data_IF_470533528081
#
_entry.id   IF_470533528081
#
_cell.length_a   1.000
_cell.length_b   1.000
_cell.length_c   1.000
_cell.angle_alpha   90.00
_cell.angle_beta   90.00
_cell.angle_gamma   90.00
#
_symmetry.space_group_name_H-M   'P 1'
#
loop_
_entity.id
_entity.type
_entity.pdbx_description
1 polymer ?
#
# COMPACT_ATOMS: atom_id res chain seq x y z
N UNK A 1 -23.07 43.35 22.26
CA UNK A 1 -21.84 42.21 22.68
C UNK A 1 -22.80 40.73 22.41
N UNK A 2 -23.61 40.58 22.89
CA UNK A 2 -23.84 38.94 23.14
C UNK A 2 -24.17 38.64 21.53
N UNK A 3 -24.48 39.15 20.44
CA UNK A 3 -24.97 38.51 19.01
C UNK A 3 -23.18 38.35 18.53
N UNK A 4 -22.34 39.07 18.64
CA UNK A 4 -20.88 39.11 17.97
C UNK A 4 -20.15 37.90 18.30
N UNK A 5 -20.58 37.39 19.59
CA UNK A 5 -20.10 35.98 20.48
C UNK A 5 -21.24 35.04 19.65
N UNK A 6 -22.26 35.21 19.18
CA UNK A 6 -22.92 33.97 18.13
C UNK A 6 -22.55 34.08 16.94
N UNK A 7 -22.40 34.96 16.58
CA UNK A 7 -21.53 35.25 14.91
C UNK A 7 -20.27 34.23 14.51
N UNK A 8 -19.42 34.41 16.17
CA UNK A 8 -18.24 33.92 16.22
C UNK A 8 -18.22 32.16 15.83
N UNK A 9 -19.44 31.93 16.99
CA UNK A 9 -19.67 30.19 16.99
C UNK A 9 -19.73 29.87 16.36
N UNK A 10 -20.86 30.51 14.78
CA UNK A 10 -21.45 29.76 13.96
C UNK A 10 -20.18 29.85 12.41
N UNK A 11 -19.40 30.64 12.65
CA UNK A 11 -18.07 30.36 11.93
C UNK A 11 -17.15 29.66 11.97
N UNK A 12 -17.48 28.35 12.89
CA UNK A 12 -16.20 27.50 13.42
C UNK A 12 -16.83 26.07 13.03
N UNK A 13 -18.29 26.14 12.29
CA UNK A 13 -18.56 24.55 12.30
C UNK A 13 -18.55 24.64 10.73
N UNK A 14 -17.91 25.07 9.85
CA UNK A 14 -17.86 24.98 8.22
C UNK A 14 -16.03 24.53 8.04
N UNK A 15 -15.96 23.66 9.32
CA UNK A 15 -14.62 22.76 8.46
C UNK A 15 -15.31 21.76 7.58
N UNK A 16 -15.25 22.00 6.20
CA UNK A 16 -15.52 21.07 5.13
C UNK A 16 -14.13 19.88 5.12
N UNK A 17 -14.78 18.92 6.06
CA UNK A 17 -13.63 17.98 5.64
C UNK A 17 -13.85 16.98 4.48
N UNK A 18 -12.74 17.14 4.05
CA UNK A 18 -13.04 16.55 2.63
C UNK A 18 -13.18 15.09 2.31
N UNK A 19 -14.36 14.60 2.25
CA UNK A 19 -14.71 13.20 1.95
C UNK A 19 -14.12 11.91 1.18
N UNK A 20 -13.31 12.86 0.54
CA UNK A 20 -12.50 12.31 -1.13
C UNK A 20 -11.31 11.22 -0.72
N UNK A 21 -11.00 10.31 -0.59
CA UNK A 21 -9.90 9.42 -0.80
C UNK A 21 -8.97 10.13 -1.49
N UNK A 22 -7.44 10.71 -1.15
CA UNK A 22 -6.26 10.44 -2.36
C UNK A 22 -6.08 9.24 -2.85
N UNK A 23 -6.15 8.49 -2.26
CA UNK A 23 -5.10 7.13 -2.61
C UNK A 23 -5.40 7.11 -4.45
N UNK A 24 -4.72 7.24 -4.84
CA UNK A 24 -4.21 6.36 -5.78
C UNK A 24 -4.34 4.82 -6.48
N UNK A 25 -4.38 4.46 -7.72
CA UNK A 25 -4.53 2.98 -8.13
C UNK A 25 -5.39 2.05 -7.46
N UNK A 26 -6.91 2.70 -7.02
CA UNK A 26 -7.83 2.13 -6.14
C UNK A 26 -8.94 1.16 -7.65
N UNK A 27 -8.79 0.12 -7.50
CA UNK A 27 -9.72 -0.82 -8.18
C UNK A 27 -10.08 -1.67 -7.97
N UNK A 28 -11.51 -1.92 -6.92
CA UNK A 28 -12.01 -2.64 -6.55
C UNK A 28 -12.26 -3.99 -6.80
N UNK A 29 -12.40 -4.07 -8.63
CA UNK A 29 -12.34 -5.37 -9.30
C UNK A 29 -10.95 -5.93 -9.62
N UNK A 30 -9.81 -4.75 -9.13
CA UNK A 30 -8.39 -6.01 -9.71
C UNK A 30 -8.57 -6.93 -9.66
N UNK A 31 -8.18 -7.76 -10.08
CA UNK A 31 -7.55 -9.22 -9.71
C UNK A 31 -6.54 -9.18 -8.77
N UNK A 32 -6.72 -9.97 -7.80
CA UNK A 32 -5.89 -10.68 -7.07
C UNK A 32 -4.57 -11.71 -7.94
N UNK A 33 -3.32 -11.22 -7.76
CA UNK A 33 -2.11 -12.16 -8.71
C UNK A 33 -2.34 -13.67 -7.80
N UNK A 34 -2.11 -14.64 -8.58
CA UNK A 34 -2.67 -16.02 -8.26
C UNK A 34 -1.21 -16.00 -7.16
N UNK A 35 -1.69 -17.14 -6.19
CA UNK A 35 -0.40 -17.71 -5.37
C UNK A 35 0.52 -18.56 -5.73
N UNK A 36 1.71 -18.80 -5.78
CA UNK A 36 2.62 -20.29 -5.80
C UNK A 36 3.54 -20.37 -5.18
N UNK A 37 3.55 -21.09 -4.06
CA UNK A 37 5.19 -21.31 -3.74
C UNK A 37 5.29 -20.63 -2.65
N UNK A 38 3.58 -19.76 -1.66
CA UNK A 38 4.15 -18.68 -1.28
C UNK A 38 3.97 -17.02 -1.62
N UNK A 39 3.97 -16.94 -2.81
CA UNK A 39 4.56 -15.63 -3.47
C UNK A 39 3.07 -15.41 -4.02
N UNK A 40 3.01 -13.66 -4.79
CA UNK A 40 1.85 -13.36 -5.72
C UNK A 40 3.29 -13.79 -7.43
N UNK A 41 2.21 -14.29 -8.10
CA UNK A 41 2.79 -14.10 -9.28
C UNK A 41 2.60 -12.91 -9.94
N UNK A 42 3.32 -11.98 -10.04
CA UNK A 42 3.47 -10.28 -10.26
C UNK A 42 4.25 -10.46 -11.63
N UNK A 43 3.30 -10.27 -12.26
CA UNK A 43 3.73 -10.16 -13.80
C UNK A 43 3.74 -8.91 -14.40
N UNK A 44 4.00 -7.54 -13.89
CA UNK A 44 3.68 -6.56 -14.63
C UNK A 44 4.43 -5.32 -13.81
N UNK A 45 5.61 -4.56 -14.25
CA UNK A 45 6.01 -3.70 -13.87
C UNK A 45 5.38 -1.87 -13.44
N UNK A 46 5.06 -1.21 -12.28
CA UNK A 46 4.65 0.13 -12.10
C UNK A 46 5.61 1.07 -13.45
N UNK A 47 4.77 1.34 -14.11
CA UNK A 47 4.97 3.01 -15.36
C UNK A 47 5.37 3.76 -14.53
N UNK A 48 4.50 4.35 -13.25
CA UNK A 48 4.95 5.75 -12.73
C UNK A 48 6.17 5.06 -11.08
N UNK A 49 6.92 6.09 -11.21
CA UNK A 49 7.83 5.99 -10.24
C UNK A 49 7.53 6.35 -8.75
N UNK A 50 6.48 6.77 -8.41
CA UNK A 50 5.82 7.37 -7.41
C UNK A 50 5.07 6.05 -6.75
N UNK A 51 4.64 4.77 -7.45
CA UNK A 51 3.85 3.47 -7.16
C UNK A 51 4.74 2.90 -6.08
N UNK A 52 4.16 3.03 -4.98
CA UNK A 52 4.71 2.13 -3.67
C UNK A 52 5.61 3.16 -2.64
N UNK A 53 5.91 4.29 -3.75
CA UNK A 53 6.95 5.25 -2.86
C UNK A 53 6.54 6.13 -2.03
N UNK A 54 4.75 7.09 -2.79
CA UNK A 54 3.95 8.02 -2.36
C UNK A 54 3.32 7.62 -1.47
N UNK A 55 3.00 8.00 -0.22
CA UNK A 55 1.97 7.47 0.69
C UNK A 55 0.41 7.82 -0.09
N UNK A 56 0.26 8.92 -1.05
CA UNK A 56 -0.77 8.64 -1.72
C UNK A 56 -1.27 7.66 -3.33
N UNK A 57 -0.23 7.04 -3.03
CA UNK A 57 0.23 6.42 -4.42
C UNK A 57 1.06 4.82 -3.59
N UNK A 58 0.35 4.18 -2.97
CA UNK A 58 0.48 2.96 -2.17
C UNK A 58 0.60 1.94 -2.98
N UNK A 59 0.81 0.60 -2.16
CA UNK A 59 0.63 -0.35 -2.99
C UNK A 59 -0.66 -0.99 -2.29
N UNK A 60 -2.14 -1.05 -3.23
CA UNK A 60 -3.01 -1.42 -2.51
C UNK A 60 -3.47 -3.32 -2.76
N UNK A 61 -2.98 -3.69 -1.70
CA UNK A 61 -3.03 -5.08 -1.42
C UNK A 61 -4.08 -5.53 -0.91
N UNK A 62 -5.25 -4.51 -0.75
CA UNK A 62 -6.45 -4.41 0.14
C UNK A 62 -7.74 -5.04 -0.35
N UNK A 63 -8.66 -4.81 0.75
CA UNK A 63 -9.90 -5.69 1.08
C UNK A 63 -9.35 -6.71 1.71
N UNK A 64 -8.31 -6.53 2.62
CA UNK A 64 -8.27 -8.05 3.37
C UNK A 64 -8.85 -7.64 5.33
N UNK A 65 -8.64 -8.52 5.59
CA UNK A 65 -8.54 -7.93 7.04
C UNK A 65 -6.99 -7.87 7.66
N UNK A 66 -7.25 -7.13 8.49
CA UNK A 66 -6.01 -6.79 9.71
C UNK A 66 -4.89 -7.74 9.88
N UNK A 67 -5.73 -8.49 10.43
CA UNK A 67 -4.74 -10.24 11.18
C UNK A 67 -4.19 -10.70 9.75
N UNK A 68 -4.65 -10.72 8.39
CA UNK A 68 -4.21 -11.17 7.44
C UNK A 68 -3.16 -10.31 6.78
N UNK A 69 -3.03 -9.05 6.71
CA UNK A 69 -1.49 -8.08 6.41
C UNK A 69 -0.13 -9.12 6.50
N UNK A 70 -0.14 -9.42 7.61
CA UNK A 70 1.61 -10.16 7.48
C UNK A 70 1.20 -10.97 6.27
N UNK A 71 0.28 -12.30 6.20
CA UNK A 71 0.65 -13.00 5.38
C UNK A 71 0.35 -12.79 3.51
N UNK A 72 0.17 -11.32 3.33
CA UNK A 72 -0.35 -11.03 2.20
C UNK A 72 0.91 -10.09 2.09
N UNK A 73 1.62 -9.43 2.98
CA UNK A 73 2.81 -8.79 2.78
C UNK A 73 3.80 -9.54 2.41
N UNK A 74 4.15 -10.68 3.01
CA UNK A 74 4.95 -11.72 2.55
C UNK A 74 4.77 -12.25 1.39
N UNK A 75 3.94 -12.66 1.03
CA UNK A 75 3.67 -12.73 -0.55
C UNK A 75 3.55 -12.26 -1.59
N UNK A 76 3.70 -10.81 -1.28
CA UNK A 76 3.84 -9.79 -2.54
C UNK A 76 5.54 -9.75 -2.46
N UNK A 77 6.50 -9.68 -0.81
CA UNK A 77 7.73 -9.40 -1.11
C UNK A 77 8.31 -10.99 -1.93
N UNK A 78 7.70 -11.95 -1.47
CA UNK A 78 8.31 -13.57 -2.11
C UNK A 78 7.86 -13.45 -3.43
N UNK A 79 7.33 -12.45 -3.91
CA UNK A 79 6.69 -12.37 -5.84
C UNK A 79 8.43 -11.52 -6.08
N UNK A 80 9.25 -10.93 -5.31
CA UNK A 80 10.08 -9.98 -5.93
C UNK A 80 11.28 -10.23 -5.47
N UNK A 81 12.04 -9.56 -6.08
CA UNK A 81 14.09 -9.45 -6.10
C UNK A 81 14.67 -8.08 -5.98
N UNK A 82 15.74 -7.83 -5.50
CA UNK A 82 15.86 -6.57 -5.52
C UNK A 82 16.44 -6.45 -7.03
N UNK A 83 17.17 -5.24 -7.40
CA UNK A 83 17.30 -5.02 -8.67
C UNK A 83 18.21 -6.06 -9.76
N UNK A 84 19.03 -6.59 -8.88
CA UNK A 84 19.92 -7.62 -9.63
C UNK A 84 19.76 -9.10 -9.24
N UNK A 85 18.56 -9.01 -8.63
CA UNK A 85 18.10 -10.49 -7.79
C UNK A 85 18.64 -10.98 -6.52
N UNK A 86 18.57 -9.67 -5.90
CA UNK A 86 19.13 -9.76 -4.20
C UNK A 86 17.87 -10.24 -3.08
N UNK A 87 18.28 -11.08 -2.17
CA UNK A 87 17.70 -11.38 -1.43
C UNK A 87 16.63 -9.98 -0.61
N UNK A 88 15.15 -9.93 -0.64
CA UNK A 88 14.96 -8.91 0.02
C UNK A 88 14.77 -9.31 1.78
N UNK A 89 14.76 -8.15 2.81
CA UNK A 89 13.98 -8.59 3.90
C UNK A 89 12.97 -7.34 4.08
N UNK A 90 12.51 -7.06 4.69
CA UNK A 90 11.11 -6.43 5.18
C UNK A 90 10.78 -5.70 6.44
N UNK A 91 10.53 -4.76 7.01
CA UNK A 91 9.74 -5.05 8.54
C UNK A 91 8.72 -3.72 8.62
N UNK A 92 7.68 -3.83 8.52
CA UNK A 92 6.43 -2.90 9.10
C UNK A 92 7.48 -1.62 10.28
N UNK A 93 8.04 -1.09 10.16
CA UNK A 93 8.08 0.44 10.95
C UNK A 93 7.18 1.58 11.39
N UNK A 94 6.31 1.47 10.71
CA UNK A 94 5.18 2.35 11.42
C UNK A 94 3.83 2.14 10.31
N UNK A 95 3.07 3.17 10.68
CA UNK A 95 1.55 3.63 10.21
C UNK A 95 0.92 4.80 10.16
N UNK A 96 0.87 5.25 8.88
CA UNK A 96 0.65 6.97 8.62
C UNK A 96 -0.76 7.22 7.81
N UNK A 97 -0.88 8.17 7.61
CA UNK A 97 -1.64 8.66 7.06
C UNK A 97 -3.26 8.26 6.52
N UNK A 98 -3.81 8.70 7.94
CA UNK A 98 -5.32 8.24 7.54
C UNK A 98 -6.02 9.13 6.46
N UNK A 99 -7.16 7.64 6.02
CA UNK A 99 -7.81 8.18 4.72
C UNK A 99 -9.68 7.96 4.76
N UNK A 100 -9.92 8.61 3.95
CA UNK A 100 -11.75 8.09 4.34
C UNK A 100 -12.07 6.60 3.56
N UNK A 101 -12.28 5.36 3.72
CA UNK A 101 -12.51 4.31 3.58
C UNK A 101 -13.68 3.78 4.14
N UNK A 102 -14.68 3.24 2.77
CA UNK A 102 -15.74 2.66 2.95
C UNK A 102 -15.60 0.74 3.64
N UNK A 103 -14.47 0.64 3.16
CA UNK A 103 -13.62 -0.86 3.53
C UNK A 103 -13.41 -0.95 4.73
N UNK A 104 -13.02 -0.20 5.60
CA UNK A 104 -12.99 -0.01 7.14
C UNK A 104 -13.98 0.19 7.83
N UNK A 105 -14.15 -0.92 9.15
CA UNK A 105 -15.36 -0.81 10.00
C UNK A 105 -15.36 0.97 10.75
N UNK A 106 -14.27 1.50 11.15
CA UNK A 106 -14.40 2.58 11.11
C UNK A 106 -14.28 3.82 10.48
N UNK A 107 -14.92 3.96 9.01
CA UNK A 107 -15.01 5.07 7.84
C UNK A 107 -13.08 5.43 7.60
N UNK A 108 -12.40 4.77 8.21
CA UNK A 108 -11.34 5.39 7.91
C UNK A 108 -10.33 4.16 7.77
N UNK A 109 -8.82 4.20 6.97
CA UNK A 109 -7.86 3.39 7.00
C UNK A 109 -7.06 4.01 6.98
N UNK A 110 -5.58 3.19 7.30
CA UNK A 110 -4.42 3.89 7.22
C UNK A 110 -3.35 3.01 6.48
N UNK A 111 -2.56 3.70 6.15
CA UNK A 111 -1.08 3.10 5.13
C UNK A 111 -0.01 2.58 6.26
N UNK A 112 0.37 1.21 6.07
CA UNK A 112 1.30 1.07 6.85
C UNK A 112 2.45 1.52 5.88
N UNK A 113 3.70 1.65 6.90
CA UNK A 113 5.55 1.57 6.11
C UNK A 113 5.95 0.45 6.55
N UNK A 114 6.64 0.26 5.56
CA UNK A 114 6.95 -0.55 5.57
C UNK A 114 8.77 -0.09 4.94
N UNK A 115 10.17 -0.83 5.92
CA UNK A 115 11.33 -0.61 5.54
C UNK A 115 11.74 -1.73 4.78
N UNK A 116 12.24 -1.75 4.09
CA UNK A 116 13.23 -2.74 2.74
C UNK A 116 14.48 -2.76 2.79
N UNK A 117 15.38 -3.80 3.15
CA UNK A 117 16.77 -3.88 2.83
C UNK A 117 17.07 -5.30 1.26
N UNK A 118 17.67 -4.63 0.83
CA UNK A 118 18.51 -5.70 -0.07
C UNK A 118 19.79 -6.84 -0.07
N UNK A 119 20.02 -7.63 0.00
CA UNK A 119 21.26 -8.36 0.62
C UNK A 119 22.54 -7.76 0.13
N UNK A 120 23.28 -7.75 0.70
CA UNK A 120 24.76 -6.90 0.75
C UNK A 120 24.61 -4.83 -0.47
N UNK A 121 23.35 -5.00 -0.15
CA UNK A 121 23.03 -3.53 -0.35
C UNK A 121 22.79 -2.60 0.93
N UNK A 122 23.54 -1.40 1.57
CA UNK A 122 23.52 -0.78 2.26
C UNK A 122 21.76 0.51 2.28
N UNK A 123 21.77 0.61 1.11
CA UNK A 123 20.79 1.43 1.12
C UNK A 123 19.23 1.02 1.14
N UNK A 124 18.39 1.38 2.32
CA UNK A 124 16.92 0.91 2.97
C UNK A 124 16.35 1.74 2.11
N UNK A 125 14.89 0.93 1.86
CA UNK A 125 13.79 1.49 0.49
C UNK A 125 12.53 1.43 1.48
N UNK A 126 11.88 2.82 1.56
CA UNK A 126 10.47 3.22 2.18
C UNK A 126 9.43 2.69 1.09
N UNK A 127 9.04 1.71 1.53
CA UNK A 127 7.26 1.50 0.72
C UNK A 127 6.00 1.45 1.21
N UNK A 128 4.96 1.78 0.81
CA UNK A 128 3.71 2.17 1.22
C UNK A 128 2.87 1.29 1.32
N UNK A 129 1.73 0.67 2.30
CA UNK A 129 0.82 -0.41 1.89
C UNK A 129 -0.81 -0.21 2.23
N UNK A 130 -1.85 -0.32 1.33
CA UNK A 130 -3.12 -0.37 1.54
C UNK A 130 -3.63 -1.34 1.44
N UNK A 131 -3.92 -1.55 2.86
CA UNK A 131 -4.71 -3.29 3.46
C UNK A 131 -6.12 -3.16 3.22
N UNK A 132 -7.31 -1.64 2.95
CA UNK A 132 -8.77 -1.73 2.97
C UNK A 132 -8.91 -1.05 1.23
N UNK A 133 -7.97 -0.34 0.89
CA UNK A 133 -8.47 -0.62 -0.91
C UNK A 133 -7.67 -1.58 -1.50
N UNK A 134 -8.38 -1.90 -2.51
CA UNK A 134 -7.79 -2.88 -3.59
C UNK A 134 -7.02 -1.92 -4.89
N UNK A 135 -6.49 -2.74 -5.59
CA UNK A 135 -5.94 -2.02 -6.62
C UNK A 135 -5.01 -3.07 -7.62
N UNK A 136 -4.27 -2.87 -8.73
CA UNK A 136 -3.00 -3.38 -9.45
C UNK A 136 -2.29 -3.63 -8.71
N UNK A 137 -1.47 -4.91 -8.65
CA UNK A 137 -0.65 -5.00 -8.09
C UNK A 137 0.35 -5.39 -8.82
N UNK A 138 1.59 -4.26 -8.72
CA UNK A 138 2.34 -4.45 -9.78
C UNK A 138 4.18 -4.11 -9.44
N UNK A 139 5.13 -4.50 -9.73
CA UNK A 139 6.48 -4.33 -9.24
C UNK A 139 6.95 -2.94 -9.46
N UNK A 140 7.30 -2.92 -7.62
CA UNK A 140 7.96 -1.32 -7.70
C UNK A 140 9.19 -0.74 -8.74
N UNK A 141 9.44 0.38 -8.75
CA UNK A 141 10.59 0.63 -9.95
C UNK A 141 12.06 0.31 -8.86
N UNK A 142 12.92 -0.63 -8.89
CA UNK A 142 13.68 -0.75 -8.47
C UNK A 142 13.89 -2.08 -7.85
N UNK A 143 12.96 -2.53 -8.08
CA UNK A 143 12.78 -4.26 -7.71
C UNK A 143 12.72 -4.96 -9.01
N UNK A 144 12.58 -6.32 -9.02
CA UNK A 144 12.80 -7.51 -10.07
C UNK A 144 11.27 -8.44 -9.63
N UNK A 145 10.72 -8.78 -10.63
CA UNK A 145 9.97 -9.87 -10.44
C UNK A 145 10.64 -10.99 -10.54
N UNK A 146 10.33 -12.05 -9.15
CA UNK A 146 10.85 -13.03 -9.00
C UNK A 146 10.39 -14.25 -10.29
N UNK A 147 11.37 -14.69 -10.72
CA UNK A 147 11.21 -15.88 -11.58
C UNK A 147 11.12 -17.12 -10.72
N UNK A 148 9.43 -17.81 -11.39
CA UNK A 148 9.70 -18.87 -10.84
C UNK A 148 9.76 -20.32 -11.45
N UNK A 149 10.51 -21.04 -11.47
CA UNK A 149 10.96 -22.43 -12.61
C UNK A 149 9.41 -22.86 -12.66
N UNK A 150 9.23 -22.79 -14.08
CA UNK A 150 8.04 -23.49 -14.82
C UNK A 150 8.30 -25.58 -14.07
N UNK A 151 7.50 -25.98 -13.37
CA UNK A 151 7.02 -27.76 -12.87
C UNK A 151 6.53 -27.73 -13.80
N UNK A 152 7.24 -28.16 -15.28
CA UNK A 152 6.83 -28.94 -16.30
C UNK A 152 7.67 -30.08 -16.45
N UNK A 153 7.02 -30.93 -15.63
CA UNK A 153 7.16 -32.53 -15.89
C UNK A 153 6.29 -33.02 -15.36
#
# INVERSE_FOLDING_TARGET
MKYLFSLLIALLLTSCVSTKSTIKNVDMKAVRPAIKDKAYIITEYASDSKYGYDQDYPINIGNIRENQEDINIEYYFNGLEGPNGEKISYKKVDTCCPFPSENSLMGAGTIGIYEITFEGIEKKVTLYFNIYEKGKILCPKGFSIKKFPNRDK
#
